data_IF_085968680964
#
_entry.id   IF_085968680964
#
_cell.length_a   1.000
_cell.length_b   1.000
_cell.length_c   1.000
_cell.angle_alpha   90.00
_cell.angle_beta   90.00
_cell.angle_gamma   90.00
#
_symmetry.space_group_name_H-M   'P 1'
#
loop_
_entity.id
_entity.type
_entity.pdbx_description
1 polymer ?
#
# COMPACT_ATOMS: atom_id res chain seq x y z
N UNK A 1 -8.41 -17.29 -5.02
CA UNK A 1 -7.58 -16.27 -6.11
C UNK A 1 -7.72 -15.05 -5.34
N UNK A 2 -8.91 -14.47 -6.77
CA UNK A 2 -9.22 -13.34 -6.41
C UNK A 2 -9.56 -12.75 -5.25
N UNK A 3 -10.44 -13.62 -4.29
CA UNK A 3 -10.74 -12.53 -3.34
C UNK A 3 -9.52 -12.45 -1.91
N UNK A 4 -8.48 -13.40 -2.38
CA UNK A 4 -7.25 -13.14 -1.43
C UNK A 4 -6.64 -12.17 -2.15
N UNK A 5 -6.92 -11.30 -2.59
CA UNK A 5 -6.05 -9.82 -3.66
C UNK A 5 -6.41 -9.16 -2.66
N UNK A 6 -7.99 -8.90 -2.39
CA UNK A 6 -7.79 -7.47 -1.48
C UNK A 6 -7.92 -8.12 0.21
N UNK A 7 -7.05 -8.84 0.23
CA UNK A 7 -6.19 -8.88 1.80
C UNK A 7 -4.82 -8.68 1.66
N UNK A 8 -4.40 -8.76 0.77
CA UNK A 8 -2.63 -8.43 0.35
C UNK A 8 -2.95 -6.59 -0.18
N UNK A 9 -4.10 -6.14 -0.84
CA UNK A 9 -4.12 -4.39 -0.96
C UNK A 9 -4.61 -3.86 0.88
N UNK A 10 -5.35 -4.50 1.64
CA UNK A 10 -5.60 -4.53 3.29
C UNK A 10 -4.34 -4.44 3.69
N UNK A 11 -3.75 -5.31 3.72
CA UNK A 11 -1.88 -5.22 4.40
C UNK A 11 -1.96 -3.92 3.84
N UNK A 12 -1.25 -4.02 2.14
CA UNK A 12 -0.64 -2.68 2.38
C UNK A 12 -1.09 -1.47 2.56
N UNK A 13 -2.26 -1.59 2.34
CA UNK A 13 -2.99 -0.11 3.18
C UNK A 13 -3.07 0.11 4.71
N UNK A 14 -2.96 -1.07 5.27
CA UNK A 14 -2.52 -1.16 6.96
C UNK A 14 -1.26 -0.51 7.31
N UNK A 15 -0.23 -1.04 6.46
CA UNK A 15 1.29 -1.17 6.69
C UNK A 15 1.00 0.77 6.58
N UNK A 16 0.98 1.18 5.27
CA UNK A 16 0.92 2.60 5.13
C UNK A 16 0.22 3.83 6.12
N UNK A 17 -0.95 2.61 6.76
CA UNK A 17 -1.44 3.74 7.70
C UNK A 17 -0.96 3.79 8.91
N UNK A 18 -0.03 2.35 9.49
CA UNK A 18 0.75 2.33 10.59
C UNK A 18 1.73 3.29 10.57
N UNK A 19 2.40 3.85 9.33
CA UNK A 19 3.32 4.48 9.33
C UNK A 19 3.45 6.02 9.27
N UNK A 20 2.28 6.54 8.66
CA UNK A 20 0.99 7.80 9.09
C UNK A 20 1.00 7.95 10.12
N UNK A 21 0.58 7.04 10.84
CA UNK A 21 0.46 6.81 12.19
C UNK A 21 1.30 7.63 13.30
N UNK A 22 2.64 7.28 13.29
CA UNK A 22 3.79 7.16 13.80
C UNK A 22 4.79 8.15 13.45
N UNK A 23 4.36 9.17 12.00
CA UNK A 23 5.05 10.08 11.49
C UNK A 23 4.04 11.55 11.72
N UNK A 24 2.86 11.16 11.95
CA UNK A 24 1.93 12.47 11.99
C UNK A 24 1.78 12.36 13.63
N UNK A 25 1.77 13.52 14.68
CA UNK A 25 1.72 13.95 15.81
C UNK A 25 0.59 13.73 16.33
N UNK A 26 -0.48 14.23 15.42
CA UNK A 26 -1.98 14.55 15.71
C UNK A 26 -2.69 14.62 14.60
N UNK A 27 -3.56 12.97 14.78
CA UNK A 27 -4.70 13.46 13.22
C UNK A 27 -5.61 13.95 13.86
N UNK A 28 -6.13 14.93 13.10
CA UNK A 28 -7.19 15.16 13.08
C UNK A 28 -8.46 14.61 12.42
N UNK A 29 -8.13 14.19 11.39
CA UNK A 29 -9.29 13.53 11.18
C UNK A 29 -8.76 12.32 9.70
N UNK A 30 -9.10 11.01 10.47
CA UNK A 30 -8.30 9.51 9.88
C UNK A 30 -8.87 9.64 8.57
N UNK A 31 -10.18 10.23 8.51
CA UNK A 31 -11.02 9.50 6.69
C UNK A 31 -10.41 10.57 5.99
N UNK A 32 -10.13 12.20 6.36
CA UNK A 32 -9.30 12.57 5.21
C UNK A 32 -7.73 12.08 5.17
N UNK A 33 -7.17 11.65 5.63
CA UNK A 33 -6.15 11.16 5.57
C UNK A 33 -5.95 9.81 4.13
N UNK A 34 -6.98 9.06 5.09
CA UNK A 34 -7.30 7.59 4.47
C UNK A 34 -7.53 7.99 3.32
N UNK A 35 -8.41 8.58 3.01
CA UNK A 35 -9.44 8.97 1.37
C UNK A 35 -8.98 9.38 0.66
N UNK A 36 -7.60 10.78 0.86
CA UNK A 36 -6.48 11.12 0.32
C UNK A 36 -5.62 10.32 -0.30
N UNK A 37 -5.25 9.46 0.91
CA UNK A 37 -4.06 8.50 -0.12
C UNK A 37 -5.08 7.32 -0.72
N UNK A 38 -6.12 6.32 -0.37
CA UNK A 38 -6.47 5.65 -1.43
C UNK A 38 -6.98 6.56 -2.44
N UNK A 39 -7.02 7.67 -2.86
CA UNK A 39 -7.68 8.19 -4.09
C UNK A 39 -6.90 8.83 -4.57
N UNK A 40 -5.44 9.19 -4.30
CA UNK A 40 -4.18 9.51 -4.73
C UNK A 40 -3.91 8.28 -5.64
N UNK A 41 -3.59 7.40 -5.12
CA UNK A 41 -3.09 6.45 -5.54
C UNK A 41 -4.16 5.70 -6.99
N UNK A 42 -5.32 5.72 -6.51
CA UNK A 42 -6.42 5.37 -8.05
C UNK A 42 -6.07 6.57 -9.08
N UNK A 43 -5.91 8.00 -8.73
CA UNK A 43 -5.68 8.94 -9.81
C UNK A 43 -4.28 8.43 -10.09
N UNK A 44 -3.33 8.22 -9.80
CA UNK A 44 -1.82 7.65 -10.35
C UNK A 44 -1.90 5.98 -11.27
N UNK A 45 -2.84 5.59 -10.52
CA UNK A 45 -3.86 4.43 -11.66
C UNK A 45 -4.27 4.74 -12.95
N UNK A 46 -4.84 5.40 -12.71
CA UNK A 46 -5.58 5.99 -14.07
C UNK A 46 -4.75 6.12 -14.66
N UNK A 47 -3.81 7.66 -14.59
CA UNK A 47 -2.80 7.84 -15.22
C UNK A 47 -1.45 6.63 -16.16
N UNK A 48 -2.10 5.53 -15.56
CA UNK A 48 -1.34 4.82 -16.52
C UNK A 48 -1.53 4.10 -18.04
N UNK A 49 -2.86 4.70 -18.63
CA UNK A 49 -3.18 4.74 -19.74
C UNK A 49 -2.38 6.17 -20.46
N UNK A 50 -1.74 7.19 -20.04
CA UNK A 50 -1.22 8.31 -20.53
C UNK A 50 0.27 8.25 -20.20
N UNK A 51 0.97 7.61 -19.48
CA UNK A 51 2.34 8.48 -19.48
C UNK A 51 3.07 6.47 -19.78
N UNK A 52 2.57 5.55 -19.77
CA UNK A 52 3.25 4.58 -20.18
C UNK A 52 3.06 3.63 -18.89
N UNK A 53 1.99 2.14 -19.16
CA UNK A 53 1.78 1.61 -18.04
C UNK A 53 2.71 0.65 -17.24
N UNK A 54 4.42 0.40 -17.87
CA UNK A 54 5.04 -0.38 -17.04
C UNK A 54 5.28 0.13 -15.82
N UNK A 55 5.99 1.77 -15.83
CA UNK A 55 6.07 2.30 -14.81
C UNK A 55 5.07 2.54 -13.39
N UNK A 56 4.17 3.20 -13.98
CA UNK A 56 3.04 3.17 -13.34
C UNK A 56 2.33 2.30 -12.45
N UNK A 57 2.55 0.89 -13.09
CA UNK A 57 2.55 -0.64 -12.28
C UNK A 57 3.45 -0.79 -11.12
N UNK A 58 4.38 -0.13 -10.93
CA UNK A 58 5.19 -0.10 -9.77
C UNK A 58 4.77 0.57 -8.76
N UNK A 59 4.13 1.55 -8.85
CA UNK A 59 4.11 2.19 -7.69
C UNK A 59 2.62 2.07 -6.95
N UNK A 60 1.64 1.97 -7.50
CA UNK A 60 0.45 2.00 -7.12
C UNK A 60 -0.90 0.46 -6.78
N UNK A 61 -0.55 0.25 -5.39
CA UNK A 61 -1.74 -1.17 -5.30
C UNK A 61 -2.54 -1.41 -6.16
N UNK A 62 -3.29 -0.85 -6.55
CA UNK A 62 -4.11 -0.86 -7.51
C UNK A 62 -3.77 -1.48 -9.10
N UNK A 63 -2.73 -1.56 -9.44
CA UNK A 63 -1.90 -2.43 -10.51
C UNK A 63 -1.47 -3.81 -10.21
N UNK A 64 -1.04 -3.84 -9.20
CA UNK A 64 -0.38 -5.42 -8.80
C UNK A 64 -1.10 -6.49 -9.12
N UNK A 65 -2.51 -6.66 -8.77
CA UNK A 65 -3.30 -7.09 -9.09
C UNK A 65 -3.98 -7.48 -10.26
N UNK A 66 -3.83 -7.63 -11.51
CA UNK A 66 -4.37 -8.25 -12.49
C UNK A 66 -5.37 -9.05 -12.73
N UNK A 67 -6.42 -8.87 -12.60
CA UNK A 67 -7.81 -10.26 -12.46
C UNK A 67 -7.36 -11.00 -13.69
N UNK A 68 -7.56 -10.95 -14.99
CA UNK A 68 -7.38 -11.22 -16.22
C UNK A 68 -5.73 -12.10 -15.98
N UNK A 69 -4.84 -11.50 -15.66
CA UNK A 69 -3.44 -12.03 -15.37
C UNK A 69 -3.58 -13.48 -15.00
N UNK A 70 -3.98 -13.43 -13.33
CA UNK A 70 -4.85 -14.54 -12.50
C UNK A 70 -5.10 -15.75 -13.14
N UNK A 71 -6.30 -15.49 -13.45
CA UNK A 71 -7.93 -16.08 -14.55
C UNK A 71 -6.93 -16.84 -15.10
N UNK A 72 -5.84 -16.26 -15.81
CA UNK A 72 -5.06 -16.87 -17.46
C UNK A 72 -3.90 -18.00 -16.54
N UNK A 73 -3.12 -17.23 -15.74
CA UNK A 73 -1.62 -17.98 -15.64
C UNK A 73 -2.62 -18.89 -13.63
N UNK A 74 -3.74 -18.89 -13.42
CA UNK A 74 -3.78 -19.71 -11.97
C UNK A 74 -3.04 -18.91 -11.17
N UNK A 75 -2.45 -17.97 -10.75
CA UNK A 75 -1.19 -17.17 -10.43
C UNK A 75 -0.95 -16.04 -10.02
N UNK A 76 -0.03 -15.33 -9.07
CA UNK A 76 -0.10 -13.55 -9.04
C UNK A 76 0.94 -13.86 -9.98
N UNK A 77 1.41 -12.41 -10.67
CA UNK A 77 2.79 -11.71 -10.59
C UNK A 77 3.80 -11.71 -9.56
N UNK A 78 4.46 -12.45 -9.71
CA UNK A 78 5.91 -13.03 -8.84
C UNK A 78 6.52 -11.45 -8.51
N UNK A 79 6.79 -10.37 -9.10
CA UNK A 79 7.54 -9.17 -8.89
C UNK A 79 6.62 -8.51 -8.46
N UNK A 80 5.22 -8.29 -8.36
CA UNK A 80 4.39 -7.10 -7.60
C UNK A 80 4.07 -7.61 -6.01
N UNK A 81 4.27 -9.20 -5.82
CA UNK A 81 3.91 -9.82 -4.71
C UNK A 81 5.85 -9.81 -4.09
N UNK A 82 6.72 -9.55 -4.80
CA UNK A 82 7.87 -9.44 -3.79
C UNK A 82 7.72 -8.22 -3.11
N UNK A 83 7.56 -6.84 -4.24
CA UNK A 83 7.48 -5.43 -3.84
C UNK A 83 6.60 -5.21 -2.95
N UNK A 84 5.57 -6.17 -2.94
CA UNK A 84 4.51 -6.02 -1.90
C UNK A 84 4.86 -6.30 -0.49
N UNK A 85 5.35 -7.55 -0.29
CA UNK A 85 5.97 -7.90 1.02
C UNK A 85 7.38 -6.72 1.03
N UNK A 86 7.97 -6.82 0.56
CA UNK A 86 8.96 -5.67 0.82
C UNK A 86 8.67 -4.44 1.16
N UNK A 87 7.75 -3.71 0.39
CA UNK A 87 6.87 -2.46 1.18
C UNK A 87 6.66 -2.43 2.45
N UNK A 88 5.19 -4.22 2.52
CA UNK A 88 5.24 -3.73 3.97
C UNK A 88 6.22 -4.13 5.11
N UNK A 89 6.90 -5.28 4.84
CA UNK A 89 8.24 -5.55 5.62
C UNK A 89 8.94 -4.07 6.18
N UNK A 90 9.28 -3.25 4.95
CA UNK A 90 10.40 -2.20 5.27
C UNK A 90 9.58 -0.90 5.94
N UNK A 91 8.44 -0.72 5.98
CA UNK A 91 7.39 0.32 6.29
C UNK A 91 7.00 -0.10 7.86
N UNK A 92 6.68 -1.71 8.20
CA UNK A 92 6.83 -1.86 9.29
C UNK A 92 7.78 -1.64 10.13
N UNK A 93 9.45 -2.26 9.51
CA UNK A 93 9.86 -2.08 10.89
C UNK A 93 10.37 -0.71 10.61
N UNK A 94 10.18 0.12 9.86
CA UNK A 94 10.47 1.69 9.85
C UNK A 94 9.79 2.22 10.87
N UNK A 95 7.92 2.04 11.00
CA UNK A 95 7.46 2.51 12.00
C UNK A 95 7.33 2.18 13.54
N UNK A 96 7.93 0.76 13.20
CA UNK A 96 8.57 0.30 14.33
C UNK A 96 9.66 0.91 15.10
N UNK A 97 11.45 1.20 14.84
CA UNK A 97 11.98 2.17 14.83
C UNK A 97 11.64 3.08 15.45
N UNK A 98 10.80 3.99 14.85
CA UNK A 98 10.26 5.17 15.29
C UNK A 98 9.62 5.54 16.13
N UNK A 99 8.49 4.06 16.72
CA UNK A 99 7.96 4.10 17.37
C UNK A 99 8.45 4.14 18.66
N UNK A 100 9.14 3.48 18.91
CA UNK A 100 10.25 2.83 19.81
C UNK A 100 11.30 3.83 20.43
N UNK A 101 11.52 4.63 19.39
CA UNK A 101 12.57 5.77 19.83
C UNK A 101 11.49 7.10 20.57
N UNK A 102 10.25 6.92 19.98
CA UNK A 102 9.01 8.45 20.18
C UNK A 102 8.66 7.96 21.87
N UNK A 103 9.04 8.93 22.69
CA UNK A 103 8.87 8.89 24.17
C UNK A 103 7.00 9.09 24.14
N UNK A 104 6.14 8.05 23.53
CA UNK A 104 5.06 8.17 23.84
C UNK A 104 4.72 7.76 24.65
N UNK A 105 4.06 8.88 25.82
CA UNK A 105 3.60 8.44 27.05
C UNK A 105 2.84 7.42 27.07
N UNK A 106 2.52 6.64 27.45
CA UNK A 106 1.32 5.26 27.71
C UNK A 106 0.62 5.83 29.07
N UNK A 107 -0.31 6.54 28.79
CA UNK A 107 -0.91 7.02 29.98
C UNK A 107 -1.64 5.53 30.94
#
# INVERSE_FOLDING_TARGET
MISITGFFVQLMFLSLGIIISVLIPKIKSVLSISLSTVFGFFIISMFGSVIGDNAIRYITPFKYFDTAYIIKNSAYEAPFIIIEVLFIGITTAISYLIYSKKDIHAV
#
